data_IF_432805404411
#
_entry.id   IF_432805404411
#
_cell.length_a   1.000
_cell.length_b   1.000
_cell.length_c   1.000
_cell.angle_alpha   90.00
_cell.angle_beta   90.00
_cell.angle_gamma   90.00
#
_symmetry.space_group_name_H-M   'P 1'
#
loop_
_entity.id
_entity.type
_entity.pdbx_description
1 polymer ?
#
# COMPACT_ATOMS: atom_id res chain seq x y z
N UNK A 1 -0.34 -18.25 6.75
CA UNK A 1 0.30 -17.11 6.42
C UNK A 1 1.89 -16.33 6.67
N UNK A 2 3.10 -16.56 6.44
CA UNK A 2 4.35 -16.08 7.04
C UNK A 2 4.77 -14.90 6.54
N UNK A 3 4.89 -14.26 7.96
CA UNK A 3 5.65 -13.29 8.05
C UNK A 3 7.39 -13.01 7.48
N UNK A 4 8.26 -12.16 6.65
CA UNK A 4 9.45 -13.13 6.31
C UNK A 4 10.59 -12.53 7.11
N UNK A 5 10.56 -11.81 7.97
CA UNK A 5 11.51 -11.22 9.07
C UNK A 5 11.40 -11.16 9.76
N UNK A 6 9.85 -11.20 10.71
CA UNK A 6 9.85 -10.93 12.26
C UNK A 6 8.35 -11.74 12.52
N UNK A 7 8.07 -11.86 13.63
CA UNK A 7 6.20 -12.27 13.75
C UNK A 7 5.57 -11.31 14.53
N UNK A 8 4.72 -10.39 14.19
CA UNK A 8 4.41 -9.48 15.28
C UNK A 8 3.21 -10.01 16.34
N UNK A 9 3.22 -9.08 17.05
CA UNK A 9 2.76 -9.17 18.83
C UNK A 9 1.31 -9.78 18.17
N UNK A 10 0.50 -11.18 18.84
CA UNK A 10 -0.56 -11.20 18.84
C UNK A 10 -1.62 -10.69 18.84
N UNK A 11 -2.79 -10.30 18.02
CA UNK A 11 -3.77 -9.55 18.07
C UNK A 11 -4.53 -9.33 19.72
N UNK A 12 -4.56 -10.23 20.02
CA UNK A 12 -5.06 -10.04 21.93
C UNK A 12 -4.44 -9.51 22.61
N UNK A 13 -3.02 -9.72 22.43
CA UNK A 13 -2.42 -8.63 23.33
C UNK A 13 -2.00 -7.21 22.96
N UNK A 14 -2.64 -6.46 21.49
CA UNK A 14 -2.82 -5.17 21.37
C UNK A 14 -2.80 -4.34 22.06
N UNK A 15 -2.72 -3.10 22.46
CA UNK A 15 -3.34 -2.39 23.23
C UNK A 15 -3.08 -0.82 23.05
N UNK A 16 -3.86 0.48 23.40
CA UNK A 16 -3.76 1.82 22.87
C UNK A 16 -4.23 1.79 21.52
N UNK A 17 -3.38 2.75 20.65
CA UNK A 17 -4.27 2.72 19.17
C UNK A 17 -4.35 1.70 18.77
N UNK A 18 -3.07 0.10 18.66
CA UNK A 18 -3.55 -1.13 18.03
C UNK A 18 -4.65 -1.54 18.26
N UNK A 19 -4.79 -1.38 19.39
CA UNK A 19 -6.23 -2.28 19.48
C UNK A 19 -7.36 -1.73 19.02
N UNK A 20 -7.26 -0.12 19.16
CA UNK A 20 -8.25 0.61 18.28
C UNK A 20 -8.60 0.34 17.36
N UNK A 21 -7.11 -0.19 16.44
CA UNK A 21 -7.08 -0.01 14.81
C UNK A 21 -8.02 -1.29 14.68
N UNK A 22 -7.30 -2.34 15.57
CA UNK A 22 -8.45 -3.72 15.47
C UNK A 22 -9.50 -4.12 15.81
N UNK A 23 -10.29 -3.19 16.58
CA UNK A 23 -11.63 -2.88 16.40
C UNK A 23 -12.25 -2.73 15.36
N UNK A 24 -11.77 -1.72 15.13
CA UNK A 24 -11.95 -1.12 13.84
C UNK A 24 -12.24 -2.03 12.26
N UNK A 25 -10.65 -2.73 12.58
CA UNK A 25 -10.44 -3.87 11.35
C UNK A 25 -11.90 -4.68 11.77
N UNK A 26 -12.19 -5.52 12.62
CA UNK A 26 -12.90 -6.34 12.95
C UNK A 26 -14.28 -5.98 12.40
N UNK A 27 -14.83 -4.82 13.42
CA UNK A 27 -15.83 -4.03 12.41
C UNK A 27 -16.20 -3.74 10.95
N UNK A 28 -15.52 -3.30 10.31
CA UNK A 28 -15.52 -2.42 9.17
C UNK A 28 -14.84 -3.71 7.95
N UNK A 29 -14.03 -4.64 8.24
CA UNK A 29 -13.10 -4.88 7.34
C UNK A 29 -12.98 -6.77 7.31
N UNK A 30 -13.46 -7.15 6.82
CA UNK A 30 -13.43 -8.94 6.37
C UNK A 30 -11.78 -9.67 5.61
N UNK A 31 -10.69 -8.71 4.80
CA UNK A 31 -9.68 -9.02 4.78
C UNK A 31 -8.43 -9.38 5.58
N UNK A 32 -7.42 -9.97 4.94
CA UNK A 32 -6.79 -10.42 5.98
C UNK A 32 -6.01 -9.66 6.70
N UNK A 33 -5.80 -9.43 7.64
CA UNK A 33 -5.51 -9.09 8.88
C UNK A 33 -3.81 -8.84 9.21
N UNK A 34 -2.79 -9.95 8.38
CA UNK A 34 -1.88 -10.06 8.38
C UNK A 34 -1.21 -8.64 7.79
N UNK A 35 -1.65 -8.16 6.86
CA UNK A 35 -1.32 -6.87 6.19
C UNK A 35 -1.01 -5.75 7.70
N UNK A 36 -2.21 -5.49 8.81
CA UNK A 36 -2.31 -4.59 9.75
C UNK A 36 -1.74 -5.07 10.66
N UNK A 37 -1.59 -6.48 10.36
CA UNK A 37 -0.31 -7.04 11.56
C UNK A 37 1.20 -6.72 11.58
N UNK A 38 1.68 -6.94 10.11
CA UNK A 38 3.12 -6.22 10.01
C UNK A 38 3.46 -4.68 10.18
N UNK A 39 1.96 -3.88 10.39
CA UNK A 39 2.63 -2.49 10.87
C UNK A 39 2.96 -2.47 12.33
N UNK A 40 2.55 -3.30 13.10
CA UNK A 40 1.64 -3.17 14.60
C UNK A 40 2.41 -2.90 15.36
N UNK A 41 4.32 -3.23 15.01
CA UNK A 41 5.24 -2.73 15.88
C UNK A 41 5.17 -0.80 15.19
N UNK A 42 4.86 -0.45 14.88
CA UNK A 42 4.60 1.32 14.53
C UNK A 42 3.14 1.78 14.45
N UNK A 43 2.28 1.79 15.88
CA UNK A 43 1.02 1.99 15.52
C UNK A 43 0.32 3.44 14.60
N UNK A 44 1.31 4.18 14.30
CA UNK A 44 1.01 5.32 13.98
C UNK A 44 0.83 5.09 12.44
N UNK A 45 1.95 4.57 11.78
CA UNK A 45 2.12 3.60 10.59
C UNK A 45 1.18 2.91 10.56
N UNK A 46 0.51 1.71 11.22
CA UNK A 46 -0.61 1.52 11.19
C UNK A 46 -1.57 2.05 11.34
N UNK A 47 -2.13 2.61 11.91
CA UNK A 47 -3.42 3.51 12.29
C UNK A 47 -3.74 4.56 11.09
N UNK A 48 -2.73 4.97 10.38
CA UNK A 48 -2.86 5.68 9.10
C UNK A 48 -3.15 4.71 7.84
N UNK A 49 -2.05 4.01 7.88
CA UNK A 49 -2.85 3.04 6.75
C UNK A 49 -4.01 2.69 6.54
N UNK A 50 -4.27 1.69 7.85
CA UNK A 50 -5.71 1.57 8.06
C UNK A 50 -6.86 2.75 8.00
N UNK A 51 -7.06 4.09 8.40
CA UNK A 51 -7.46 4.91 7.81
C UNK A 51 -7.74 5.36 6.50
N UNK A 52 -6.40 5.57 5.51
CA UNK A 52 -6.25 5.65 4.42
C UNK A 52 -6.94 4.83 3.75
N UNK A 53 -7.01 3.33 3.67
CA UNK A 53 -7.75 2.10 3.62
C UNK A 53 -8.82 1.84 3.45
N UNK A 54 -9.41 2.55 5.24
CA UNK A 54 -11.11 2.60 4.99
C UNK A 54 -11.32 3.42 4.36
N UNK A 55 -10.81 4.72 4.77
CA UNK A 55 -11.66 5.91 3.88
C UNK A 55 -12.09 5.99 2.30
N UNK A 56 -11.03 5.47 2.31
CA UNK A 56 -11.22 5.49 0.16
C UNK A 56 -11.58 4.44 -0.21
N UNK A 57 -11.26 2.90 0.48
CA UNK A 57 -11.82 1.72 -0.26
C UNK A 57 -12.96 1.33 0.47
N UNK A 58 -13.29 1.52 1.74
CA UNK A 58 -14.51 0.67 2.56
C UNK A 58 -15.84 1.72 2.62
N UNK A 59 -15.63 3.36 2.89
CA UNK A 59 -16.51 3.96 3.13
C UNK A 59 -16.56 4.78 2.11
N UNK A 60 -17.40 5.57 1.77
CA UNK A 60 -18.57 6.70 0.71
C UNK A 60 -18.94 6.10 -0.23
N UNK A 61 -18.80 6.89 -1.62
CA UNK A 61 -20.24 6.87 -2.23
C UNK A 61 -19.94 6.37 -3.83
N UNK A 62 -18.29 6.44 -3.98
CA UNK A 62 -17.91 5.89 -4.91
C UNK A 62 -18.28 3.92 -5.20
N UNK A 63 -19.32 3.71 -6.00
CA UNK A 63 -19.24 2.54 -6.29
C UNK A 63 -17.93 1.18 -6.40
N UNK A 64 -18.21 0.77 -4.87
CA UNK A 64 -17.54 -0.21 -3.99
C UNK A 64 -16.56 -0.97 -5.32
N UNK A 65 -17.33 -1.50 -6.56
CA UNK A 65 -16.66 -2.51 -7.62
C UNK A 65 -15.18 -1.36 -7.93
N UNK A 66 -15.47 -0.16 -8.47
CA UNK A 66 -14.59 0.54 -9.63
C UNK A 66 -13.23 0.53 -8.38
N UNK A 67 -13.79 0.67 -7.06
CA UNK A 67 -12.87 0.65 -6.26
C UNK A 67 -11.28 -0.13 -5.91
N UNK A 68 -12.31 -1.40 -5.30
CA UNK A 68 -11.88 -2.79 -5.94
C UNK A 68 -11.10 -3.34 -7.21
N UNK A 69 -11.67 -2.33 -8.24
CA UNK A 69 -10.93 -2.63 -9.37
C UNK A 69 -9.58 -2.00 -9.44
N UNK A 70 -9.76 -0.46 -9.28
CA UNK A 70 -8.37 0.21 -9.08
C UNK A 70 -7.08 -0.59 -8.02
N UNK A 71 -7.81 -1.02 -6.83
CA UNK A 71 -7.11 -1.76 -6.10
C UNK A 71 -6.28 -2.88 -6.64
N UNK A 72 -7.07 -3.54 -7.46
CA UNK A 72 -6.57 -5.04 -7.68
C UNK A 72 -5.73 -4.54 -9.29
N UNK A 73 -5.97 -3.71 -9.90
CA UNK A 73 -5.05 -3.23 -10.61
C UNK A 73 -3.84 -2.75 -10.46
N UNK A 74 -3.50 -1.89 -9.62
CA UNK A 74 -2.63 -1.29 -8.86
C UNK A 74 -1.31 -2.40 -8.08
N UNK A 75 -2.58 -3.69 -7.43
CA UNK A 75 -2.07 -5.05 -6.92
C UNK A 75 -0.83 -5.52 -8.33
N UNK A 76 -1.67 -5.53 -9.48
CA UNK A 76 -0.98 -6.17 -10.53
C UNK A 76 0.27 -5.47 -11.11
N UNK A 77 -0.26 -4.27 -11.46
CA UNK A 77 1.07 -2.99 -11.81
C UNK A 77 2.12 -3.25 -10.84
N UNK A 78 1.94 -3.39 -9.45
CA UNK A 78 3.22 -3.45 -8.73
C UNK A 78 3.69 -4.61 -8.20
N UNK A 79 3.13 -5.92 -8.78
CA UNK A 79 3.61 -7.34 -8.94
C UNK A 79 3.55 -7.79 -7.15
N UNK A 80 2.16 -7.85 -6.75
CA UNK A 80 1.67 -7.57 -5.29
C UNK A 80 0.87 -9.03 -5.75
N UNK A 81 1.26 -9.87 -5.93
CA UNK A 81 0.20 -11.12 -5.93
C UNK A 81 -0.66 -11.51 -4.89
N UNK A 82 -0.20 -11.19 -3.30
CA UNK A 82 -1.36 -11.32 -2.33
C UNK A 82 -2.63 -10.19 -2.18
N UNK A 83 -2.31 -8.90 -2.59
CA UNK A 83 -3.44 -7.48 -3.05
C UNK A 83 -3.75 -8.58 -3.88
N UNK A 84 -3.48 -8.63 -5.36
CA UNK A 84 -4.01 -9.24 -6.20
C UNK A 84 -5.41 -10.40 -5.67
N UNK A 85 -5.16 -11.17 -5.38
CA UNK A 85 -5.95 -12.40 -5.24
C UNK A 85 -6.70 -12.11 -3.64
N UNK A 86 -5.90 -11.35 -3.08
CA UNK A 86 -7.45 -10.69 -2.10
C UNK A 86 -8.59 -9.32 -3.04
N UNK A 87 -8.22 -9.02 -4.05
CA UNK A 87 -8.81 -7.96 -4.37
C UNK A 87 -10.16 -8.66 -5.22
N UNK A 88 -9.26 -10.17 -6.22
CA UNK A 88 -9.96 -10.25 -6.71
C UNK A 88 -11.45 -11.24 -5.93
N UNK A 89 -10.91 -11.70 -5.08
CA UNK A 89 -11.56 -12.84 -4.21
C UNK A 89 -12.78 -11.39 -3.48
N UNK A 90 -12.27 -10.18 -3.52
CA UNK A 90 -13.58 -9.03 -3.09
C UNK A 90 -14.35 -8.65 -4.23
N UNK A 91 -13.87 -8.64 -5.43
CA UNK A 91 -14.92 -8.69 -6.80
C UNK A 91 -15.76 -9.33 -7.05
N UNK A 92 -15.27 -10.64 -6.52
CA UNK A 92 -16.49 -12.24 -6.43
C UNK A 92 -17.19 -12.03 -5.34
N UNK A 93 -16.95 -11.43 -4.03
CA UNK A 93 -17.83 -11.34 -3.20
C UNK A 93 -18.95 -9.71 -3.71
N UNK A 94 -18.85 -9.27 -4.48
CA UNK A 94 -19.34 -7.98 -4.99
C UNK A 94 -20.45 -8.54 -6.21
N UNK A 95 -20.24 -9.62 -6.75
CA UNK A 95 -20.75 -10.50 -7.92
C UNK A 95 -20.22 -9.86 -8.76
N UNK A 96 -19.27 -9.56 -9.21
CA UNK A 96 -18.87 -8.62 -9.98
C UNK A 96 -17.33 -10.22 -10.86
N UNK A 97 -17.90 -11.30 -10.86
CA UNK A 97 -17.05 -12.39 -11.05
C UNK A 97 -16.59 -12.55 -12.42
N UNK A 98 -16.98 -12.01 -13.82
CA UNK A 98 -16.48 -11.83 -14.60
C UNK A 98 -15.03 -10.90 -15.25
N UNK A 99 -15.60 -8.93 -14.54
CA UNK A 99 -14.62 -8.40 -13.88
C UNK A 99 -13.37 -9.02 -13.25
N UNK A 100 -13.17 -9.68 -11.87
CA UNK A 100 -12.51 -10.35 -11.22
C UNK A 100 -11.62 -11.05 -12.24
N UNK A 101 -12.59 -12.42 -12.50
CA UNK A 101 -11.59 -13.31 -13.66
C UNK A 101 -10.83 -12.22 -14.93
N UNK A 102 -11.29 -11.21 -15.28
CA UNK A 102 -10.72 -10.34 -16.19
C UNK A 102 -9.60 -10.07 -15.96
N UNK A 103 -9.20 -9.38 -14.77
CA UNK A 103 -8.01 -8.53 -14.13
C UNK A 103 -7.17 -9.94 -13.65
N UNK A 104 -7.54 -10.93 -12.89
CA UNK A 104 -6.91 -12.01 -12.81
C UNK A 104 -6.33 -12.46 -13.67
N UNK A 105 -6.54 -12.75 -14.70
CA UNK A 105 -5.64 -12.98 -16.20
C UNK A 105 -4.99 -12.00 -17.09
N UNK A 106 -4.98 -10.59 -16.39
CA UNK A 106 -4.65 -9.34 -17.09
C UNK A 106 -5.23 -8.96 -18.19
N UNK A 107 -6.65 -9.52 -18.52
CA UNK A 107 -7.51 -9.01 -19.67
C UNK A 107 -7.86 -7.71 -19.62
N UNK A 108 -8.12 -6.86 -20.49
CA UNK A 108 -8.86 -5.49 -20.33
C UNK A 108 -10.50 -6.29 -19.98
N UNK A 109 -10.91 -5.12 -18.71
CA UNK A 109 -12.35 -5.44 -18.97
C UNK A 109 -13.10 -5.01 -20.09
N UNK A 110 -14.40 -5.37 -20.51
CA UNK A 110 -15.05 -5.09 -21.94
C UNK A 110 -16.01 -4.23 -21.67
N UNK A 111 -16.17 -3.40 -20.55
CA UNK A 111 -17.11 -2.00 -20.51
C UNK A 111 -15.88 -1.19 -20.50
N UNK A 112 -16.00 -0.19 -21.27
CA UNK A 112 -15.01 0.97 -21.62
C UNK A 112 -14.73 1.51 -19.96
N UNK A 113 -15.76 2.08 -19.38
CA UNK A 113 -15.14 2.74 -17.79
C UNK A 113 -14.57 1.95 -17.60
N UNK A 114 -14.45 0.64 -17.40
CA UNK A 114 -13.60 -0.26 -16.27
C UNK A 114 -12.33 -0.26 -16.85
N UNK A 115 -12.79 -0.45 -18.48
CA UNK A 115 -10.84 -0.54 -19.00
C UNK A 115 -9.93 0.65 -18.47
N UNK A 116 -11.06 1.69 -18.92
CA UNK A 116 -10.22 3.29 -18.64
C UNK A 116 -9.79 3.27 -17.01
N UNK A 117 -10.48 2.62 -15.97
CA UNK A 117 -9.92 3.11 -14.86
C UNK A 117 -8.67 1.90 -14.24
N UNK A 118 -8.85 0.87 -15.44
CA UNK A 118 -7.60 -0.57 -15.06
C UNK A 118 -6.56 0.15 -16.05
N UNK A 119 -6.76 0.92 -17.09
CA UNK A 119 -5.60 1.17 -17.36
C UNK A 119 -4.87 2.34 -17.05
N UNK A 120 -5.72 3.37 -16.49
CA UNK A 120 -5.40 4.51 -15.75
C UNK A 120 -4.80 4.49 -14.10
N UNK A 121 -5.04 3.05 -13.25
CA UNK A 121 -4.61 2.36 -12.24
C UNK A 121 -3.23 1.52 -12.83
N UNK A 122 -2.92 0.84 -13.81
CA UNK A 122 -1.81 0.15 -14.44
C UNK A 122 -0.55 1.31 -14.75
N UNK A 123 -1.12 2.93 -15.23
CA UNK A 123 0.17 3.65 -15.52
C UNK A 123 0.37 3.82 -14.41
N UNK A 124 -0.22 3.87 -13.29
CA UNK A 124 0.21 4.66 -11.80
C UNK A 124 1.71 4.29 -11.24
N UNK A 125 1.95 3.00 -11.96
CA UNK A 125 3.34 2.64 -11.54
C UNK A 125 4.13 3.09 -12.10
N UNK A 126 4.00 4.05 -13.30
CA UNK A 126 4.95 4.98 -14.09
C UNK A 126 4.70 6.16 -14.75
N UNK A 127 4.19 7.05 -13.58
CA UNK A 127 3.33 8.56 -13.96
C UNK A 127 4.49 8.88 -14.83
N UNK A 128 4.44 8.77 -16.22
CA UNK A 128 5.05 9.93 -17.08
C UNK A 128 5.18 11.16 -16.79
N UNK A 129 6.60 11.64 -16.37
CA UNK A 129 6.83 13.21 -16.04
C UNK A 129 6.02 14.48 -17.69
N UNK A 130 4.96 14.25 -17.75
CA UNK A 130 3.61 15.51 -18.03
C UNK A 130 2.56 15.15 -18.13
N UNK A 131 1.44 15.78 -17.23
CA UNK A 131 0.04 15.77 -17.28
C UNK A 131 -0.63 15.00 -16.72
N UNK A 132 -0.73 13.39 -15.81
CA UNK A 132 -1.71 13.04 -15.24
C UNK A 132 -2.89 14.11 -14.39
N UNK A 133 -3.50 13.99 -14.61
CA UNK A 133 -4.80 14.37 -14.28
C UNK A 133 -5.69 13.37 -13.55
N UNK A 134 -5.78 13.54 -12.31
CA UNK A 134 -7.06 12.54 -11.73
C UNK A 134 -8.24 12.69 -12.14
N UNK A 135 -8.84 12.46 -13.21
CA UNK A 135 -10.37 12.67 -12.88
C UNK A 135 -11.18 12.14 -12.79
N UNK A 136 -10.81 11.21 -11.72
CA UNK A 136 -11.35 10.80 -10.34
C UNK A 136 -11.72 11.99 -9.13
N UNK A 137 -12.71 10.92 -8.06
CA UNK A 137 -12.96 11.84 -7.29
C UNK A 137 -12.15 10.90 -6.16
N UNK A 138 -11.67 11.62 -4.64
CA UNK A 138 -11.21 11.37 -3.55
C UNK A 138 -11.26 9.65 -3.42
N UNK A 139 -12.20 9.13 -3.38
CA UNK A 139 -11.92 7.87 -3.12
C UNK A 139 -11.45 6.65 -4.03
N UNK A 140 -11.42 6.99 -5.31
CA UNK A 140 -10.61 6.18 -6.17
C UNK A 140 -9.26 6.75 -6.17
N UNK A 141 -8.88 7.88 -6.02
CA UNK A 141 -7.72 8.19 -6.38
C UNK A 141 -7.17 7.57 -4.73
N UNK A 142 -7.61 7.82 -3.76
CA UNK A 142 -6.98 7.24 -2.41
C UNK A 142 -6.85 5.74 -2.93
N UNK A 143 -7.78 4.95 -2.96
CA UNK A 143 -7.85 3.57 -3.17
C UNK A 143 -5.95 3.40 -3.67
N UNK A 144 -6.08 4.24 -5.02
CA UNK A 144 -5.00 4.10 -5.74
C UNK A 144 -3.87 4.16 -5.25
N UNK A 145 -3.36 5.46 -4.12
CA UNK A 145 -2.50 5.95 -3.27
C UNK A 145 -2.52 4.84 -2.09
N UNK A 146 -3.43 4.33 -1.74
CA UNK A 146 -3.56 3.52 -0.11
C UNK A 146 -2.99 1.99 -0.99
N UNK A 147 -3.23 1.16 -2.11
CA UNK A 147 -2.74 0.34 -2.42
C UNK A 147 -1.29 0.36 -3.06
N UNK A 148 -0.78 1.70 -3.90
CA UNK A 148 0.39 2.19 -3.98
C UNK A 148 1.62 1.57 -2.64
N UNK A 149 1.02 1.89 -1.64
CA UNK A 149 1.84 2.28 -0.35
C UNK A 149 1.65 0.33 0.61
N UNK A 150 0.59 -0.02 0.60
CA UNK A 150 0.45 -1.42 1.10
C UNK A 150 1.16 -2.43 0.09
N UNK A 151 0.71 -2.51 -0.97
CA UNK A 151 1.52 -3.74 -1.83
C UNK A 151 2.73 -3.37 -1.76
N UNK A 152 3.46 -2.00 -1.27
CA UNK A 152 4.93 -2.51 -1.36
C UNK A 152 5.45 -2.75 0.55
N UNK A 153 4.88 -2.67 0.94
CA UNK A 153 5.03 -3.00 2.52
C UNK A 153 4.28 -4.81 2.79
N UNK A 154 3.46 -5.17 1.91
CA UNK A 154 3.09 -6.29 2.05
C UNK A 154 3.87 -7.46 1.24
N UNK A 155 4.71 -6.96 -0.01
CA UNK A 155 5.60 -7.44 -0.48
C UNK A 155 6.67 -7.54 -0.08
N UNK A 156 7.01 -6.75 0.53
CA UNK A 156 8.69 -6.40 1.44
C UNK A 156 8.59 -7.40 2.90
N UNK A 157 7.42 -7.22 3.90
CA UNK A 157 6.86 -7.74 4.82
C UNK A 157 6.39 -9.26 4.49
N UNK A 158 5.51 -9.88 3.79
CA UNK A 158 4.98 -11.00 4.04
C UNK A 158 5.11 -11.78 2.43
N UNK A 159 4.81 -12.65 2.62
CA UNK A 159 5.29 -14.25 1.97
C UNK A 159 4.11 -13.85 0.93
N UNK A 160 4.37 -14.21 0.00
CA UNK A 160 2.74 -13.65 -2.01
C UNK A 160 2.02 -14.69 -1.48
N UNK A 161 1.95 -15.93 -0.62
CA UNK A 161 0.51 -16.86 -0.85
C UNK A 161 -0.32 -16.05 0.04
N UNK A 162 -1.51 -15.59 -0.10
CA UNK A 162 -2.62 -15.32 0.69
C UNK A 162 -3.22 -16.40 1.74
N UNK A 163 -3.71 -17.59 1.04
CA UNK A 163 -3.94 -19.03 1.38
C UNK A 163 -2.84 -20.03 1.81
N UNK A 164 -3.10 -20.61 2.41
CA UNK A 164 -1.87 -21.77 2.78
C UNK A 164 -2.23 -22.47 1.48
N UNK A 165 -0.72 -23.21 0.68
CA UNK A 165 -0.71 -23.84 -0.22
C UNK A 165 -0.94 -22.85 -1.18
N UNK A 166 -1.21 -21.76 -1.73
CA UNK A 166 -1.67 -20.54 -3.05
C UNK A 166 -3.19 -21.28 -3.26
N UNK A 167 -3.98 -22.05 -2.16
CA UNK A 167 -5.37 -22.06 -2.57
C UNK A 167 -6.29 -21.39 -3.30
N UNK A 168 -6.12 -20.17 -2.95
CA UNK A 168 -6.71 -19.02 -3.59
C UNK A 168 -6.56 -18.88 -5.15
N UNK A 169 -5.61 -19.35 -6.03
CA UNK A 169 -5.80 -19.20 -7.24
C UNK A 169 -6.79 -20.33 -7.87
N UNK A 170 -7.29 -21.47 -7.22
CA UNK A 170 -8.10 -21.56 -7.60
C UNK A 170 -9.62 -21.16 -7.69
N UNK A 171 -10.39 -21.05 -9.01
CA UNK A 171 -11.34 -20.47 -8.67
C UNK A 171 -12.53 -20.54 -8.38
N UNK A 172 -12.89 -21.85 -8.12
CA UNK A 172 -13.67 -22.29 -6.96
C UNK A 172 -13.90 -21.70 -5.64
N UNK A 173 -12.58 -22.11 -5.18
CA UNK A 173 -11.91 -21.17 -4.36
C UNK A 173 -12.31 -19.74 -3.82
N UNK A 174 -12.05 -18.80 -4.92
CA UNK A 174 -12.14 -17.20 -4.85
C UNK A 174 -13.86 -17.38 -5.03
N UNK A 175 -14.77 -18.43 -5.68
CA UNK A 175 -16.31 -18.01 -5.36
C UNK A 175 -17.13 -18.52 -4.76
N UNK A 176 -16.33 -19.61 -3.99
CA UNK A 176 -17.17 -19.93 -2.46
C UNK A 176 -16.48 -19.11 -1.30
N UNK A 177 -15.37 -18.45 -1.60
CA UNK A 177 -14.78 -17.07 -0.28
C UNK A 177 -15.36 -16.45 -0.22
N UNK A 178 -15.74 -15.75 -1.56
CA UNK A 178 -16.22 -14.48 -1.93
C UNK A 178 -18.13 -14.57 -1.23
N UNK A 179 -18.64 -15.87 -1.40
CA UNK A 179 -20.43 -16.04 -1.08
C UNK A 179 -19.99 -15.32 0.42
N UNK A 180 -19.49 -15.70 0.98
CA UNK A 180 -19.26 -16.05 2.44
C UNK A 180 -18.74 -14.61 3.23
N UNK A 181 -18.48 -13.88 2.38
CA UNK A 181 -18.29 -12.41 2.51
C UNK A 181 -18.61 -11.43 1.58
N UNK A 182 -19.98 -11.80 1.36
CA UNK A 182 -20.73 -10.68 0.26
C UNK A 182 -21.62 -9.67 0.51
N UNK A 183 -22.15 -9.83 2.20
CA UNK A 183 -22.19 -9.25 3.03
C UNK A 183 -22.51 -8.33 3.56
N UNK A 184 -20.89 -8.39 4.38
CA UNK A 184 -20.04 -7.37 4.85
C UNK A 184 -19.70 -6.68 3.84
N UNK A 185 -19.34 -7.36 2.48
CA UNK A 185 -18.41 -6.58 1.40
C UNK A 185 -19.36 -5.10 1.11
N UNK A 186 -20.50 -5.69 0.96
CA UNK A 186 -22.03 -4.71 0.52
C UNK A 186 -22.13 -3.81 1.38
N UNK A 187 -22.11 -3.73 2.38
CA UNK A 187 -22.65 -3.17 3.95
C UNK A 187 -21.96 -1.33 3.48
N UNK A 188 -22.82 -0.32 3.31
CA UNK A 188 -22.06 1.06 3.37
C UNK A 188 -21.18 1.28 4.24
N UNK A 189 -20.41 1.96 4.50
CA UNK A 189 -19.98 2.41 5.58
C UNK A 189 -19.55 4.14 5.59
N UNK A 190 -20.22 4.35 6.63
CA UNK A 190 -19.85 6.34 7.08
C UNK A 190 -18.09 6.21 7.11
N UNK A 191 -17.84 7.64 6.05
CA UNK A 191 -16.95 7.69 6.09
C UNK A 191 -16.75 8.78 7.53
N UNK A 192 -15.12 8.60 7.80
CA UNK A 192 -14.63 9.51 8.80
C UNK A 192 -14.08 8.96 10.38
N UNK A 193 -14.75 7.70 10.44
CA UNK A 193 -15.12 6.88 11.44
C UNK A 193 -13.24 6.82 12.04
N UNK A 194 -12.44 6.44 10.98
CA UNK A 194 -11.11 6.25 11.20
C UNK A 194 -10.26 7.39 11.75
N UNK A 195 -10.44 8.59 11.53
CA UNK A 195 -10.14 10.04 11.68
C UNK A 195 -9.34 9.89 12.71
N UNK A 196 -10.19 9.83 14.55
CA UNK A 196 -10.31 9.56 15.42
C UNK A 196 -9.03 9.03 15.88
N UNK A 197 -8.61 8.04 15.00
CA UNK A 197 -7.01 7.26 15.46
C UNK A 197 -5.92 7.42 15.13
N UNK A 198 -5.77 8.96 13.74
CA UNK A 198 -5.06 10.06 13.62
C UNK A 198 -4.21 11.25 14.47
N UNK A 199 -2.85 10.90 14.88
CA UNK A 199 -2.59 11.96 15.04
C UNK A 199 -1.85 13.23 13.93
N UNK A 200 -3.57 13.37 13.51
CA UNK A 200 -3.43 14.62 12.27
C UNK A 200 -2.36 15.80 12.99
N UNK A 201 -1.78 16.23 12.16
CA UNK A 201 -1.26 17.74 12.02
C UNK A 201 -2.18 19.02 12.11
N UNK A 202 -2.90 19.71 12.75
CA UNK A 202 -3.54 20.60 11.88
C UNK A 202 -3.32 21.66 11.28
N UNK A 203 -1.63 21.58 11.39
CA UNK A 203 -1.11 22.45 10.17
C UNK A 203 -1.18 22.05 9.04
N UNK A 204 -1.16 20.38 8.77
CA UNK A 204 -1.00 19.78 7.75
C UNK A 204 -1.94 19.77 6.49
N UNK A 205 -2.06 20.46 5.50
CA UNK A 205 -3.02 20.73 4.31
C UNK A 205 -3.19 19.26 3.87
N UNK A 206 -4.83 18.74 3.82
CA UNK A 206 -4.31 17.71 2.37
C UNK A 206 -4.46 18.07 0.93
N UNK A 207 -4.07 17.27 0.54
CA UNK A 207 -3.36 17.29 -0.69
C UNK A 207 -5.30 17.56 -1.68
N UNK A 208 -4.91 18.51 -2.86
CA UNK A 208 -6.04 19.24 -3.34
C UNK A 208 -7.35 18.72 -4.24
N UNK A 209 -6.48 17.46 -4.60
CA UNK A 209 -7.00 16.38 -5.21
C UNK A 209 -8.41 15.64 -4.25
N UNK A 210 -7.89 15.91 -2.51
CA UNK A 210 -8.73 15.28 -1.75
C UNK A 210 -10.12 16.10 -1.48
N UNK A 211 -9.88 17.36 -1.66
CA UNK A 211 -10.75 18.61 -0.96
C UNK A 211 -10.74 18.21 0.43
N UNK A 212 -12.33 18.51 0.67
CA UNK A 212 -12.52 18.07 2.63
C UNK A 212 -12.59 16.92 2.84
N UNK A 213 -12.06 16.36 2.11
CA UNK A 213 -12.90 13.95 2.01
C UNK A 213 -11.91 13.65 3.22
N UNK A 214 -12.07 13.10 4.03
CA UNK A 214 -11.49 12.20 5.08
C UNK A 214 -10.32 11.70 4.27
N UNK A 215 -10.55 11.16 3.28
CA UNK A 215 -9.58 10.55 2.37
C UNK A 215 -8.51 11.37 2.07
N UNK A 216 -8.25 12.27 2.25
CA UNK A 216 -7.01 13.34 2.22
C UNK A 216 -6.38 13.73 3.32
N UNK A 217 -6.82 13.89 4.66
CA UNK A 217 -6.44 14.12 5.93
C UNK A 217 -6.11 12.13 5.97
N UNK A 218 -6.45 11.56 6.09
CA UNK A 218 -5.77 10.16 5.84
C UNK A 218 -4.61 9.69 5.48
N UNK A 219 -4.39 10.23 4.26
CA UNK A 219 -3.36 10.24 3.48
C UNK A 219 -2.14 11.14 3.72
N UNK A 220 -2.46 12.87 4.17
CA UNK A 220 -1.63 13.23 4.69
C UNK A 220 -1.00 12.84 5.99
N UNK A 221 -1.97 11.87 7.01
CA UNK A 221 -1.38 11.56 8.33
C UNK A 221 -0.41 10.46 8.05
N UNK A 222 -0.97 9.69 6.83
CA UNK A 222 -0.03 8.55 6.72
C UNK A 222 1.52 8.91 5.84
N UNK A 223 1.59 9.83 4.97
CA UNK A 223 2.57 10.62 4.57
C UNK A 223 3.74 10.99 5.54
N UNK A 224 2.92 11.66 6.57
CA UNK A 224 3.83 12.30 7.90
C UNK A 224 4.82 11.23 8.61
N UNK A 225 3.43 9.87 9.22
CA UNK A 225 3.83 9.10 9.99
C UNK A 225 4.63 8.26 9.45
N UNK A 226 4.88 7.75 7.77
CA UNK A 226 6.19 7.25 6.85
C UNK A 226 7.33 7.56 6.77
N UNK A 227 7.05 8.61 6.50
CA UNK A 227 7.94 9.95 6.41
C UNK A 227 9.38 10.17 7.55
N UNK A 228 8.67 10.19 8.59
CA UNK A 228 9.70 10.17 10.04
C UNK A 228 10.45 9.21 10.30
N UNK A 229 9.98 7.86 9.68
CA UNK A 229 10.94 6.60 9.49
C UNK A 229 12.63 6.63 9.11
N UNK A 230 12.21 7.67 7.85
CA UNK A 230 13.62 8.09 6.84
C UNK A 230 14.16 8.89 7.83
N UNK A 231 13.58 9.90 8.63
CA UNK A 231 14.38 11.47 9.45
C UNK A 231 14.77 10.87 10.59
N UNK A 232 14.62 9.60 11.14
CA UNK A 232 14.87 8.97 12.71
C UNK A 232 15.63 7.74 11.93
N UNK A 233 15.89 7.31 10.48
CA UNK A 233 16.74 6.11 10.81
C UNK A 233 18.23 6.41 9.75
N UNK A 234 17.79 7.42 9.02
CA UNK A 234 18.87 7.42 8.03
C UNK A 234 19.07 8.87 8.15
N UNK A 235 20.50 9.41 7.85
CA UNK A 235 21.31 10.77 7.13
C UNK A 235 20.58 11.44 6.27
N UNK A 236 21.11 12.69 6.04
CA UNK A 236 20.21 13.61 4.98
C UNK A 236 20.76 12.81 3.78
N UNK A 237 21.98 12.27 3.09
CA UNK A 237 22.62 12.08 2.34
C UNK A 237 21.80 11.03 1.89
N UNK A 238 21.69 9.80 2.74
CA UNK A 238 20.74 8.87 2.29
C UNK A 238 19.27 9.35 1.91
N UNK A 239 18.70 9.92 2.60
CA UNK A 239 17.45 10.08 2.49
C UNK A 239 17.09 11.43 0.87
N UNK A 240 18.22 12.08 0.79
CA UNK A 240 18.73 12.65 -0.34
C UNK A 240 18.97 11.18 -1.73
N UNK A 241 19.00 10.66 -1.30
CA UNK A 241 19.44 9.49 -2.37
C UNK A 241 18.04 8.68 -2.63
N UNK A 242 17.43 8.39 -1.66
CA UNK A 242 16.57 7.53 -2.10
C UNK A 242 15.23 8.92 -2.69
N UNK A 243 14.82 9.96 -2.27
CA UNK A 243 14.05 10.86 -2.97
C UNK A 243 14.48 10.95 -4.58
N UNK A 244 15.65 11.09 -4.55
CA UNK A 244 16.36 11.81 -6.08
C UNK A 244 15.80 10.08 -6.98
N UNK A 245 16.75 9.07 -6.75
CA UNK A 245 16.19 7.88 -7.25
C UNK A 245 14.79 7.80 -7.62
N UNK A 246 13.73 7.81 -6.65
CA UNK A 246 12.42 7.52 -6.87
C UNK A 246 12.08 8.44 -7.85
N UNK A 247 12.66 9.56 -7.89
CA UNK A 247 11.92 10.99 -8.80
C UNK A 247 12.70 10.83 -10.41
N UNK A 248 13.74 9.73 -10.28
CA UNK A 248 14.54 9.68 -11.42
C UNK A 248 13.87 8.41 -12.68
N UNK A 249 13.73 7.18 -11.52
CA UNK A 249 13.62 5.83 -12.11
C UNK A 249 12.11 5.67 -12.35
N UNK A 250 11.07 7.03 -12.23
CA UNK A 250 9.33 6.57 -12.69
C UNK A 250 9.06 5.15 -13.01
N UNK A 251 9.60 4.85 -11.81
CA UNK A 251 9.08 3.67 -10.87
C UNK A 251 9.17 2.82 -11.77
N UNK A 252 9.92 2.07 -12.75
CA UNK A 252 10.40 1.36 -13.42
C UNK A 252 10.68 0.06 -12.76
N UNK A 253 10.10 -1.17 -12.72
CA UNK A 253 10.89 -2.04 -12.01
C UNK A 253 12.26 -2.88 -12.80
N UNK A 254 13.38 -2.41 -11.62
CA UNK A 254 14.63 -2.94 -12.15
C UNK A 254 14.42 -4.38 -12.40
N UNK A 255 14.86 -4.93 -13.65
CA UNK A 255 15.55 -6.51 -13.94
C UNK A 255 16.43 -6.94 -13.01
N UNK A 256 17.71 -6.28 -12.69
CA UNK A 256 18.27 -7.28 -11.50
C UNK A 256 18.35 -6.18 -9.94
N UNK A 257 16.67 -6.44 -9.29
CA UNK A 257 16.78 -4.98 -8.21
C UNK A 257 17.78 -4.88 -7.18
N UNK A 258 18.62 -6.59 -6.96
CA UNK A 258 19.74 -6.90 -5.84
C UNK A 258 20.74 -5.80 -6.37
N UNK A 259 20.86 -6.13 -7.62
CA UNK A 259 22.54 -5.61 -8.22
C UNK A 259 22.53 -3.77 -8.23
N UNK A 260 21.13 -3.41 -8.72
CA UNK A 260 20.82 -2.25 -8.95
C UNK A 260 21.00 -1.51 -7.63
N UNK A 261 20.05 -1.73 -6.63
CA UNK A 261 20.42 -1.10 -5.20
C UNK A 261 21.80 -1.29 -4.51
N UNK A 262 22.31 -1.93 -5.05
CA UNK A 262 23.69 -1.59 -4.75
C UNK A 262 24.59 -0.59 -5.59
N UNK A 263 24.49 -0.55 -6.66
CA UNK A 263 24.69 0.09 -7.80
C UNK A 263 24.08 2.06 -7.07
N UNK A 264 22.92 1.98 -6.46
CA UNK A 264 22.36 2.80 -6.15
C UNK A 264 22.91 3.45 -4.59
N UNK A 265 23.64 3.28 -3.97
CA UNK A 265 23.84 3.20 -3.22
C UNK A 265 25.62 3.09 -2.72
N UNK A 266 26.44 3.17 -3.91
CA UNK A 266 27.54 3.25 -3.85
C UNK A 266 28.37 4.64 -3.07
N UNK A 267 27.64 5.45 -3.46
CA UNK A 267 28.36 6.69 -2.83
C UNK A 267 28.02 7.31 -1.44
N UNK A 268 26.81 6.67 -1.16
CA UNK A 268 25.90 6.81 0.61
C UNK A 268 27.16 6.41 1.74
N UNK A 269 27.29 7.19 2.78
CA UNK A 269 28.12 6.75 3.85
C UNK A 269 27.72 5.12 4.37
N UNK A 270 28.59 4.40 4.75
CA UNK A 270 28.98 3.33 5.05
C UNK A 270 27.76 2.87 6.13
N UNK A 271 27.20 3.66 7.01
CA UNK A 271 26.67 3.46 8.42
C UNK A 271 25.32 3.58 7.68
N UNK A 272 25.02 4.39 6.67
CA UNK A 272 23.26 4.32 6.15
C UNK A 272 23.08 3.49 4.98
N UNK A 273 24.30 2.88 4.27
CA UNK A 273 24.27 2.37 3.01
C UNK A 273 23.11 1.42 2.77
N UNK A 274 23.16 0.06 3.73
CA UNK A 274 22.23 -0.52 4.04
C UNK A 274 21.19 -0.25 4.15
N UNK A 275 20.32 0.59 4.91
CA UNK A 275 19.36 1.30 5.04
C UNK A 275 18.79 1.65 3.76
N UNK A 276 19.48 2.66 3.34
CA UNK A 276 18.88 3.59 2.02
C UNK A 276 18.93 1.96 1.05
N UNK A 277 19.32 1.12 1.11
CA UNK A 277 19.27 0.03 0.04
C UNK A 277 18.20 -0.98 0.18
N UNK A 278 17.73 -0.85 1.71
CA UNK A 278 16.24 -1.17 1.89
C UNK A 278 15.02 -0.12 1.60
N UNK A 279 15.24 0.59 1.92
CA UNK A 279 14.29 1.82 1.21
C UNK A 279 14.33 1.86 0.15
N UNK A 280 15.51 1.68 -0.95
CA UNK A 280 15.03 1.86 -2.61
C UNK A 280 14.53 0.78 -2.80
N UNK A 281 14.76 -0.51 -1.92
CA UNK A 281 14.10 -2.04 -2.44
C UNK A 281 13.04 -2.04 -2.40
N UNK A 282 12.44 -1.62 -1.34
CA UNK A 282 10.71 -1.14 -0.95
C UNK A 282 9.85 -0.44 -1.45
N UNK A 283 10.77 0.93 -2.16
CA UNK A 283 10.46 1.85 -3.17
C UNK A 283 9.90 0.99 -4.76
N UNK A 284 10.80 0.32 -4.66
CA UNK A 284 10.97 -0.23 -6.23
C UNK A 284 10.83 -1.52 -6.67
N UNK A 285 11.11 -2.40 -5.78
CA UNK A 285 11.07 -4.10 -5.86
C UNK A 285 11.05 -4.48 -4.17
N UNK A 286 9.97 -4.62 -3.41
CA UNK A 286 9.87 -4.81 -2.05
C UNK A 286 10.53 -6.75 -2.32
N UNK A 287 10.16 -7.11 -2.72
CA UNK A 287 10.07 -8.65 -2.60
C UNK A 287 11.46 -9.21 -2.43
N UNK A 288 12.99 -8.29 -3.30
CA UNK A 288 13.78 -8.55 -3.61
C UNK A 288 14.58 -8.32 -2.42
N UNK A 289 14.02 -7.66 -1.05
CA UNK A 289 14.52 -7.39 0.54
C UNK A 289 14.74 -8.84 1.14
N UNK A 290 16.64 -8.59 0.78
CA UNK A 290 16.66 -10.23 1.17
C UNK A 290 16.66 -10.51 2.87
N UNK A 291 16.58 -11.62 3.41
CA UNK A 291 16.66 -11.85 4.63
C UNK A 291 18.91 -11.44 5.10
N UNK A 292 19.46 -11.17 4.18
CA UNK A 292 20.73 -11.12 4.74
C UNK A 292 20.64 -9.39 4.67
N UNK A 293 19.92 -8.78 4.03
CA UNK A 293 19.96 -6.92 3.85
C UNK A 293 19.61 -7.03 5.63
N UNK A 294 18.34 -7.80 6.16
CA UNK A 294 17.80 -7.29 7.23
C UNK A 294 18.97 -7.61 8.46
N UNK A 295 19.56 -8.58 8.06
CA UNK A 295 20.44 -9.26 9.22
C UNK A 295 21.26 -8.35 9.10
N UNK A 296 21.87 -7.77 8.30
CA UNK A 296 22.98 -6.86 8.24
C UNK A 296 22.57 -5.27 8.84
N UNK A 297 21.56 -5.17 8.30
CA UNK A 297 20.34 -3.64 9.50
C UNK A 297 20.42 -3.67 10.63
N UNK A 298 20.11 -4.87 10.99
CA UNK A 298 20.00 -5.47 12.34
C UNK A 298 21.20 -5.30 13.41
N UNK A 299 22.03 -5.09 13.00
CA UNK A 299 23.54 -5.13 13.41
C UNK A 299 23.19 -3.58 14.48
N UNK A 300 23.17 -2.80 13.83
CA UNK A 300 22.51 -1.41 14.19
C UNK A 300 20.79 -0.99 14.95
N UNK A 301 20.22 -1.42 13.95
CA UNK A 301 18.73 -1.68 14.39
C UNK A 301 18.29 -2.29 14.37
N UNK A 302 18.22 -3.03 15.93
CA UNK A 302 18.10 -4.21 16.60
C UNK A 302 16.71 -4.64 16.67
N UNK A 303 15.24 -3.44 16.80
CA UNK A 303 14.02 -3.48 16.62
C UNK A 303 13.40 -4.16 15.96
N UNK A 304 12.50 -4.41 15.64
CA UNK A 304 11.45 -4.92 14.21
C UNK A 304 11.00 -3.48 13.66
N UNK A 305 10.42 -2.34 14.93
CA UNK A 305 9.81 -1.19 14.32
C UNK A 305 10.81 -0.35 13.47
N UNK A 306 12.49 -0.50 13.76
CA UNK A 306 13.18 -0.06 12.78
C UNK A 306 12.75 -0.27 11.22
N UNK A 307 12.85 -1.89 11.10
CA UNK A 307 12.38 -2.42 9.91
C UNK A 307 11.24 -1.67 9.12
N UNK A 308 10.59 -2.29 10.03
CA UNK A 308 8.78 -1.55 9.61
C UNK A 308 9.13 0.08 9.18
N UNK A 309 9.35 1.16 10.26
CA UNK A 309 9.69 2.28 9.57
C UNK A 309 10.47 2.90 8.53
N UNK A 310 11.98 1.89 8.08
CA UNK A 310 12.41 1.68 6.92
C UNK A 310 11.56 1.50 5.74
N UNK A 311 10.96 0.17 5.90
CA UNK A 311 10.09 0.19 5.02
C UNK A 311 8.87 1.02 4.42
N UNK A 312 8.49 0.95 5.54
CA UNK A 312 6.96 2.11 5.45
C UNK A 312 7.62 3.86 4.51
N UNK A 313 8.71 4.07 4.85
CA UNK A 313 9.47 5.28 4.22
C UNK A 313 9.60 5.11 3.17
N UNK A 314 10.51 3.43 2.55
CA UNK A 314 10.41 3.91 1.02
C UNK A 314 8.90 3.41 0.26
N UNK A 315 8.25 2.63 1.17
CA UNK A 315 6.85 2.65 0.25
C UNK A 315 6.32 4.16 -0.20
N UNK A 316 6.48 5.18 1.27
CA UNK A 316 5.61 6.21 1.07
C UNK A 316 6.67 7.00 0.53
N UNK A 317 7.84 7.18 -0.19
CA UNK A 317 8.37 7.69 -1.13
C UNK A 317 8.08 7.50 -2.45
N UNK A 318 7.72 6.61 -2.82
CA UNK A 318 7.63 6.06 -4.22
C UNK A 318 5.89 6.33 -4.23
N UNK A 319 5.01 6.24 -2.87
CA UNK A 319 3.43 6.22 -3.48
C UNK A 319 3.57 7.88 -3.28
N UNK A 320 4.30 8.80 -2.85
CA UNK A 320 4.55 10.24 -2.62
C UNK A 320 4.60 10.95 -4.23
N UNK A 321 5.54 10.28 -4.41
CA UNK A 321 6.15 10.74 -5.83
C UNK A 321 4.99 9.74 -7.17
N UNK A 322 3.86 9.29 -7.19
CA UNK A 322 2.61 8.78 -7.66
C UNK A 322 1.99 10.11 -7.53
N UNK A 323 1.42 10.10 -6.31
CA UNK A 323 0.52 11.42 -5.59
C UNK A 323 0.88 12.76 -6.84
N UNK A 324 2.33 13.56 -6.37
CA UNK A 324 2.28 14.53 -7.09
C UNK A 324 2.37 14.38 -8.64
N UNK A 325 2.93 13.52 -8.89
CA UNK A 325 2.48 13.41 -10.29
C UNK A 325 0.84 13.46 -10.99
N UNK A 326 -0.11 13.34 -9.92
CA UNK A 326 -1.34 13.46 -10.06
C UNK A 326 -1.32 15.29 -10.04
N UNK A 327 -1.67 15.73 -11.18
CA UNK A 327 -2.20 17.39 -11.39
C UNK A 327 -3.67 17.02 -11.05
N UNK A 328 -3.92 18.24 -9.89
CA UNK A 328 -5.35 18.60 -9.96
C UNK A 328 -5.72 18.93 -11.52
N UNK A 329 -6.88 18.18 -12.10
CA UNK A 329 -7.77 18.30 -13.45
C UNK A 329 -8.10 19.90 -13.00
N UNK A 330 -8.22 20.53 -14.17
CA UNK A 330 -8.52 22.19 -13.69
C UNK A 330 -10.02 21.80 -13.65
N UNK A 331 -10.94 22.54 -12.17
CA UNK A 331 -12.38 22.19 -12.58
C UNK A 331 -13.35 22.61 -13.20
#
# INVERSE_FOLDING_TARGET
MTYRFFTPTPTRAATGRTAAVYQQLRDDFLGPLPTFQALSAVPEVLAATWALMREALLAGDAPRVERELVAAAVSRANRCQFCLDAHVLLLHALGASKLAEAVARGETPPEPRHAALVGWAQASRSPRAAGWTSTHGPEITGTLLAFHFINRVVSALLDPDLLPGGLQRSPLVRSVGGRLYAKAARESKEPGRSLPLLDADPTASPPAWAGDSPVGVAYASLRDAAARGGDLLLGDVARQTVTATVRWEEGRFPARPADWAVDMVRDVPGTDRIGTRIALLAAFAPSAISPGDVALWRLSHPADADLVRLVAYGAITATDHVARALASAPL
#
